data_IF_413462307139
#
_entry.id   IF_413462307139
#
_cell.length_a   1.000
_cell.length_b   1.000
_cell.length_c   1.000
_cell.angle_alpha   90.00
_cell.angle_beta   90.00
_cell.angle_gamma   90.00
#
_symmetry.space_group_name_H-M   'P 1'
#
loop_
_entity.id
_entity.type
_entity.pdbx_description
1 polymer ?
#
# COMPACT_ATOMS: atom_id res chain seq x y z
N UNK A 1 8.84 31.39 2.93
CA UNK A 1 7.80 30.60 3.88
C UNK A 1 6.72 30.57 3.56
N UNK A 2 6.11 31.13 2.76
CA UNK A 2 4.79 30.60 2.44
C UNK A 2 4.51 29.45 1.73
N UNK A 3 5.10 28.87 0.74
CA UNK A 3 5.67 27.71 -0.04
C UNK A 3 5.32 26.63 0.93
N UNK A 4 6.65 26.81 2.54
CA UNK A 4 6.91 25.56 3.27
C UNK A 4 5.13 25.33 3.87
N UNK A 5 4.82 26.40 4.64
CA UNK A 5 3.09 26.13 4.95
C UNK A 5 2.64 25.72 3.92
N UNK A 6 2.12 26.10 2.86
CA UNK A 6 1.34 25.31 1.92
C UNK A 6 1.29 24.09 1.90
N UNK A 7 3.18 23.53 1.23
CA UNK A 7 3.04 22.25 1.13
C UNK A 7 3.11 21.32 2.69
N UNK A 8 3.26 22.05 4.15
CA UNK A 8 2.91 21.10 5.30
C UNK A 8 1.15 20.72 5.27
N UNK A 9 0.77 21.98 5.15
CA UNK A 9 -0.89 21.75 4.87
C UNK A 9 -1.31 20.92 3.79
N UNK A 10 -1.28 20.47 2.90
CA UNK A 10 -1.00 19.69 1.67
C UNK A 10 -0.79 18.28 2.06
N UNK A 11 0.52 18.01 2.28
CA UNK A 11 0.68 16.73 3.30
C UNK A 11 -0.16 16.26 4.36
N UNK A 12 -0.86 17.18 5.32
CA UNK A 12 -1.49 16.90 6.47
C UNK A 12 -2.89 16.71 6.12
N UNK A 13 -3.62 17.31 5.29
CA UNK A 13 -4.38 17.24 4.47
C UNK A 13 -4.48 15.52 4.30
N UNK A 14 -3.70 15.45 3.07
CA UNK A 14 -3.43 14.13 2.16
C UNK A 14 -3.39 12.81 3.83
N UNK A 15 -2.17 12.82 4.53
CA UNK A 15 -2.08 12.15 5.83
C UNK A 15 -3.44 11.52 6.32
N UNK A 16 -4.51 12.97 6.53
CA UNK A 16 -6.10 12.92 7.44
C UNK A 16 -6.73 12.13 6.42
N UNK A 17 -6.71 12.54 5.47
CA UNK A 17 -7.63 11.52 4.57
C UNK A 17 -7.23 10.06 4.35
N UNK A 18 -5.98 9.86 4.48
CA UNK A 18 -5.56 8.28 4.70
C UNK A 18 -6.40 7.98 6.21
N UNK A 19 -5.77 8.73 7.08
CA UNK A 19 -6.60 8.11 8.70
C UNK A 19 -7.65 7.88 8.39
N UNK A 20 -8.79 9.04 8.17
CA UNK A 20 -10.20 8.44 8.24
C UNK A 20 -10.27 7.58 7.12
N UNK A 21 -9.41 7.18 6.34
CA UNK A 21 -9.94 6.52 5.46
C UNK A 21 -9.79 4.37 6.05
N UNK A 22 -8.60 4.51 6.76
CA UNK A 22 -8.48 3.29 7.37
C UNK A 22 -9.12 3.26 8.57
N UNK A 23 -9.62 4.30 9.18
CA UNK A 23 -10.44 4.22 10.89
C UNK A 23 -11.80 3.79 10.54
N UNK A 24 -12.25 3.87 9.15
CA UNK A 24 -13.65 3.65 8.40
C UNK A 24 -13.55 2.26 7.63
N UNK A 25 -12.53 1.70 7.68
CA UNK A 25 -12.42 0.28 6.94
C UNK A 25 -12.60 -0.78 7.85
N UNK A 26 -13.50 -1.63 7.89
CA UNK A 26 -13.58 -2.88 8.92
C UNK A 26 -12.05 -3.64 8.60
N UNK A 27 -11.88 -4.01 9.96
CA UNK A 27 -10.19 -4.20 10.01
C UNK A 27 -8.97 -3.69 10.38
N UNK A 28 -9.40 -1.92 9.88
CA UNK A 28 -8.14 -1.22 9.94
C UNK A 28 -7.32 -1.39 8.58
N UNK A 29 -7.14 -2.14 7.84
CA UNK A 29 -6.42 -2.56 6.78
C UNK A 29 -6.24 -1.88 5.91
N UNK A 30 -5.35 -1.29 5.24
CA UNK A 30 -4.79 -0.57 4.26
C UNK A 30 -5.43 -1.44 2.62
N UNK A 31 -6.04 -1.04 2.03
CA UNK A 31 -6.47 -1.61 0.65
C UNK A 31 -5.26 -1.72 -0.08
N UNK A 32 -4.56 -3.19 -0.45
CA UNK A 32 -3.25 -3.13 -0.77
C UNK A 32 -2.73 -1.92 -1.92
N UNK A 33 -1.47 -1.88 -2.38
CA UNK A 33 -1.02 -1.14 -3.45
C UNK A 33 -0.78 -2.22 -4.57
N UNK A 34 -0.01 -1.56 -5.84
CA UNK A 34 0.57 -2.33 -6.77
C UNK A 34 1.64 -3.02 -6.07
N UNK A 35 2.49 -2.51 -4.57
CA UNK A 35 3.34 -2.94 -4.04
C UNK A 35 3.08 -4.32 -3.22
N UNK A 36 2.02 -4.44 -2.93
CA UNK A 36 1.43 -5.87 -2.64
C UNK A 36 1.68 -7.23 -3.48
N UNK A 37 2.29 -6.67 -4.79
CA UNK A 37 2.91 -8.14 -5.48
C UNK A 37 4.52 -7.95 -5.74
N UNK A 38 4.77 -7.40 -4.79
CA UNK A 38 5.91 -7.20 -4.56
C UNK A 38 6.76 -8.64 -3.57
N UNK A 39 7.02 -9.56 -4.53
CA UNK A 39 7.74 -10.95 -3.43
C UNK A 39 8.87 -10.14 -2.27
N UNK A 40 9.81 -9.57 -2.54
CA UNK A 40 10.29 -9.23 -1.10
C UNK A 40 9.32 -8.65 -0.15
N UNK A 41 8.02 -7.90 -0.37
CA UNK A 41 7.03 -7.79 0.73
C UNK A 41 6.06 -8.83 1.33
N UNK A 42 5.39 -9.82 0.31
CA UNK A 42 4.41 -10.64 0.60
C UNK A 42 5.65 -11.73 0.37
N UNK A 43 6.18 -12.16 1.71
CA UNK A 43 6.55 -13.41 2.31
C UNK A 43 5.70 -14.52 2.83
N UNK A 44 4.70 -14.28 2.95
CA UNK A 44 3.55 -14.99 3.64
C UNK A 44 3.01 -15.66 2.93
N UNK A 45 3.01 -15.86 1.31
CA UNK A 45 2.65 -16.03 0.28
C UNK A 45 1.01 -15.35 0.28
N UNK A 46 0.29 -14.52 0.55
CA UNK A 46 -0.94 -13.86 1.10
C UNK A 46 -1.39 -13.64 -0.92
N UNK A 47 -3.19 -13.59 -0.73
CA UNK A 47 -2.88 -12.76 -2.64
C UNK A 47 -3.03 -11.28 -2.17
N UNK A 48 -2.62 -11.07 -3.64
CA UNK A 48 -2.68 -9.49 -2.99
C UNK A 48 -3.75 -9.05 -2.88
N UNK A 49 -3.51 -7.96 -1.95
CA UNK A 49 -4.72 -6.86 -1.61
C UNK A 49 -5.03 -5.58 -2.60
N UNK A 50 -4.25 -5.95 -3.86
CA UNK A 50 -4.64 -4.72 -4.46
C UNK A 50 -5.45 -5.41 -6.08
N UNK A 51 -5.16 -6.64 -6.57
CA UNK A 51 -5.54 -7.04 -7.49
C UNK A 51 -6.05 -8.52 -7.39
N UNK A 52 -6.00 -9.20 -6.02
CA UNK A 52 -6.47 -10.54 -5.65
C UNK A 52 -5.50 -11.82 -6.01
N UNK A 53 -4.28 -11.34 -7.16
CA UNK A 53 -3.42 -12.38 -7.51
C UNK A 53 -2.91 -13.09 -6.69
N UNK A 54 -3.09 -14.48 -6.89
CA UNK A 54 -2.17 -14.92 -5.93
C UNK A 54 -1.02 -15.33 -6.02
N UNK A 55 0.56 -15.43 -5.47
CA UNK A 55 1.64 -15.21 -5.42
C UNK A 55 2.75 -16.09 -6.67
N UNK A 56 1.88 -16.89 -7.44
CA UNK A 56 1.90 -18.10 -8.38
C UNK A 56 1.48 -17.09 -9.52
N UNK A 57 0.55 -15.86 -9.36
CA UNK A 57 0.24 -15.17 -10.95
C UNK A 57 0.94 -14.02 -10.94
N UNK A 58 1.47 -13.85 -9.94
CA UNK A 58 2.39 -12.29 -9.79
C UNK A 58 2.94 -12.03 -11.37
N UNK A 59 2.83 -10.79 -11.93
CA UNK A 59 3.86 -10.01 -12.61
C UNK A 59 5.00 -9.90 -12.54
N UNK A 60 5.04 -9.30 -11.03
CA UNK A 60 6.71 -8.95 -10.64
C UNK A 60 6.86 -10.25 -10.07
N UNK A 61 7.83 -11.41 -11.08
CA UNK A 61 8.09 -12.16 -10.43
C UNK A 61 9.67 -11.94 -10.03
N UNK A 62 10.26 -13.14 -8.56
CA UNK A 62 11.68 -13.33 -8.10
C UNK A 62 11.34 -14.72 -9.23
N UNK A 63 12.45 -14.79 -9.32
CA UNK A 63 13.58 -16.27 -9.41
C UNK A 63 13.28 -16.55 -7.83
N UNK A 64 13.01 -17.60 -7.43
CA UNK A 64 12.98 -17.81 -6.07
C UNK A 64 14.26 -18.66 -5.72
N UNK A 65 15.14 -17.51 -5.32
CA UNK A 65 16.43 -18.00 -4.21
C UNK A 65 17.60 -18.47 -5.20
N UNK A 66 18.55 -17.47 -5.32
CA UNK A 66 19.58 -18.03 -5.23
C UNK A 66 20.23 -17.58 -3.95
#
# INVERSE_FOLDING_TARGET
MKLLLLTIGLLSLAFAGIAIKIWSKKDGKFAGTCASQNPFLNKEGEACGYCGKLPSEQDCKKEVGA
#
